data_IF_043460275701
#
_entry.id   IF_043460275701
#
_cell.length_a   1.000
_cell.length_b   1.000
_cell.length_c   1.000
_cell.angle_alpha   90.00
_cell.angle_beta   90.00
_cell.angle_gamma   90.00
#
_symmetry.space_group_name_H-M   'P 1'
#
loop_
_entity.id
_entity.type
_entity.pdbx_description
1 polymer ?
#
# COMPACT_ATOMS: atom_id res chain seq x y z
N UNK A 1 -1.91 10.05 -4.58
CA UNK A 1 -0.95 10.92 -4.56
C UNK A 1 -0.71 11.87 -4.99
N UNK A 2 -0.05 12.99 -4.58
CA UNK A 2 0.46 14.13 -5.71
C UNK A 2 1.68 13.97 -6.41
N UNK A 3 2.24 14.24 -7.99
CA UNK A 3 3.12 13.75 -8.13
C UNK A 3 3.92 15.73 -8.42
N UNK A 4 5.36 15.61 -8.32
CA UNK A 4 5.74 16.58 -9.24
C UNK A 4 7.75 16.00 -9.95
N UNK A 5 8.20 17.10 -9.67
CA UNK A 5 9.58 16.59 -10.23
C UNK A 5 10.44 15.51 -9.98
N UNK A 6 9.87 15.18 -8.74
CA UNK A 6 10.61 14.11 -7.87
C UNK A 6 10.28 12.86 -8.06
N UNK A 7 8.79 12.72 -9.00
CA UNK A 7 7.38 11.50 -8.67
C UNK A 7 7.01 12.15 -7.90
N UNK A 8 6.25 11.32 -6.89
CA UNK A 8 6.09 10.85 -5.65
C UNK A 8 5.89 11.95 -4.83
N UNK A 9 5.54 13.47 -4.85
CA UNK A 9 5.81 14.20 -3.85
C UNK A 9 4.86 14.59 -2.37
N UNK A 10 3.73 14.16 -2.53
CA UNK A 10 3.08 13.75 -1.42
C UNK A 10 1.92 12.48 -1.51
N UNK A 11 1.84 12.30 -0.16
CA UNK A 11 0.99 11.03 0.05
C UNK A 11 -0.17 11.85 0.65
N UNK A 12 -1.28 12.05 -0.48
CA UNK A 12 -2.63 12.35 -0.15
C UNK A 12 -3.61 11.27 0.77
N UNK A 13 -3.99 11.52 2.07
CA UNK A 13 -5.11 10.60 2.68
C UNK A 13 -6.22 9.96 1.76
N UNK A 14 -6.85 8.55 2.26
CA UNK A 14 -7.76 7.80 1.28
C UNK A 14 -8.61 8.94 1.40
N UNK A 15 -9.36 9.50 2.02
CA UNK A 15 -10.60 10.45 2.12
C UNK A 15 -11.48 9.80 2.96
N UNK A 16 -13.14 10.19 2.92
CA UNK A 16 -13.89 9.71 3.57
C UNK A 16 -14.40 8.41 3.07
N UNK A 17 -14.24 7.30 3.55
CA UNK A 17 -14.58 6.10 3.22
C UNK A 17 -15.90 5.16 3.66
N UNK A 18 -16.42 4.98 2.89
CA UNK A 18 -17.79 4.24 3.37
C UNK A 18 -17.32 2.68 3.83
N UNK A 19 -18.58 2.25 4.80
CA UNK A 19 -17.67 1.19 5.69
C UNK A 19 -17.97 -0.08 4.93
N UNK A 20 -18.28 -0.29 3.42
CA UNK A 20 -17.49 -1.04 2.52
C UNK A 20 -16.06 -1.33 2.28
N UNK A 21 -15.82 -0.30 2.15
CA UNK A 21 -14.14 0.09 1.35
C UNK A 21 -13.36 -0.12 2.79
N UNK A 22 -13.91 0.33 4.03
CA UNK A 22 -12.95 0.04 5.03
C UNK A 22 -12.92 -0.82 5.38
N UNK A 23 -13.56 -2.10 5.06
CA UNK A 23 -13.81 -3.43 4.95
C UNK A 23 -13.12 -4.21 3.83
N UNK A 24 -13.16 -3.64 2.69
CA UNK A 24 -12.30 -4.05 1.48
C UNK A 24 -10.26 -4.39 1.91
N UNK A 25 -10.39 -3.00 2.16
CA UNK A 25 -9.01 -2.72 2.71
C UNK A 25 -8.48 -3.25 4.22
N UNK A 26 -9.05 -3.67 5.13
CA UNK A 26 -8.84 -4.38 6.37
C UNK A 26 -8.51 -6.07 5.37
N UNK A 27 -9.45 -6.42 4.86
CA UNK A 27 -9.08 -7.62 4.18
C UNK A 27 -8.11 -7.77 2.91
N UNK A 28 -7.23 -6.75 2.30
CA UNK A 28 -6.62 -6.73 1.69
C UNK A 28 -5.28 -6.54 2.34
N UNK A 29 -5.17 -5.63 3.45
CA UNK A 29 -3.46 -5.37 4.06
C UNK A 29 -2.54 -6.18 4.46
N UNK A 30 -3.24 -8.00 5.14
CA UNK A 30 -2.69 -8.91 5.21
C UNK A 30 -1.75 -9.68 4.34
N UNK A 31 -2.58 -9.66 3.32
CA UNK A 31 -1.97 -10.05 1.79
C UNK A 31 -0.96 -9.17 1.00
N UNK A 32 -0.90 -7.89 1.12
CA UNK A 32 0.14 -7.13 0.96
C UNK A 32 0.69 -7.09 0.72
N UNK A 33 1.05 -7.15 2.27
CA UNK A 33 1.96 -7.25 3.64
C UNK A 33 2.90 -8.39 3.27
N UNK A 34 2.34 -9.64 3.28
CA UNK A 34 3.07 -11.09 3.16
C UNK A 34 3.79 -10.91 1.89
N UNK A 35 2.89 -10.34 0.29
CA UNK A 35 3.22 -10.37 -0.83
C UNK A 35 4.55 -8.94 -0.53
N UNK A 36 4.22 -8.25 0.25
CA UNK A 36 5.85 -7.42 0.09
C UNK A 36 6.71 -8.23 0.71
N UNK A 37 6.71 -8.60 1.67
CA UNK A 37 7.58 -9.18 2.38
C UNK A 37 8.46 -10.65 2.15
N UNK A 38 7.72 -11.29 0.78
CA UNK A 38 7.94 -12.08 -0.27
C UNK A 38 9.21 -11.68 -1.01
N UNK A 39 8.79 -10.70 -1.60
CA UNK A 39 9.62 -10.00 -2.33
C UNK A 39 10.94 -9.65 -1.88
N UNK A 40 11.01 -9.16 -0.25
CA UNK A 40 12.40 -8.64 0.51
C UNK A 40 13.05 -9.58 0.38
N UNK A 41 12.70 -11.10 1.12
CA UNK A 41 13.06 -11.98 1.82
C UNK A 41 13.90 -12.29 0.35
N UNK A 42 13.02 -12.55 -0.80
CA UNK A 42 13.84 -13.06 -2.59
C UNK A 42 15.22 -12.26 -2.75
N UNK A 43 14.92 -10.90 -2.41
CA UNK A 43 16.07 -9.97 -2.96
C UNK A 43 17.23 -10.44 -1.68
N UNK A 44 17.01 -10.25 -0.50
CA UNK A 44 17.83 -10.61 0.66
C UNK A 44 18.13 -11.90 1.14
N UNK A 45 17.62 -12.72 0.70
CA UNK A 45 18.34 -14.01 0.46
C UNK A 45 19.21 -14.99 -1.17
N UNK A 46 19.44 -13.48 -2.24
CA UNK A 46 20.12 -13.74 -3.39
C UNK A 46 21.46 -13.83 -3.50
#
# INVERSE_FOLDING_TARGET
VRLGPSGAEEILPLGNLIPYEEKAIQRALPELMESIQAGVDFVKNA
#
